data_IF_096541362330
#
_entry.id   IF_096541362330
#
_cell.length_a   1.000
_cell.length_b   1.000
_cell.length_c   1.000
_cell.angle_alpha   90.00
_cell.angle_beta   90.00
_cell.angle_gamma   90.00
#
_symmetry.space_group_name_H-M   'P 1'
#
loop_
_entity.id
_entity.type
_entity.pdbx_description
1 polymer ?
#
# COMPACT_ATOMS: atom_id res chain seq x y z
N UNK A 1 -16.87 -15.98 -59.85
CA UNK A 1 -16.87 -15.35 -58.35
C UNK A 1 -16.02 -14.45 -58.18
N UNK A 2 -16.36 -12.80 -57.71
CA UNK A 2 -15.95 -11.58 -57.51
C UNK A 2 -15.31 -11.67 -55.96
N UNK A 3 -14.26 -11.57 -55.89
CA UNK A 3 -13.41 -11.47 -54.74
C UNK A 3 -13.49 -10.29 -54.36
N UNK A 4 -14.26 -9.54 -53.65
CA UNK A 4 -13.98 -8.00 -53.04
C UNK A 4 -12.98 -7.85 -52.14
N UNK A 5 -11.65 -7.27 -52.60
CA UNK A 5 -10.55 -6.82 -52.07
C UNK A 5 -11.19 -6.06 -50.78
N UNK A 6 -11.21 -6.13 -49.06
CA UNK A 6 -10.92 -5.03 -48.70
C UNK A 6 -10.01 -4.19 -48.23
N UNK A 7 -10.57 -3.55 -48.93
CA UNK A 7 -9.06 -1.81 -49.04
C UNK A 7 -9.06 -1.10 -47.45
N UNK A 8 -8.19 -1.93 -47.32
CA UNK A 8 -7.62 -1.40 -45.38
C UNK A 8 -6.82 0.22 -45.71
N UNK A 9 -8.23 1.16 -45.50
CA UNK A 9 -7.25 2.57 -45.37
C UNK A 9 -6.52 3.00 -44.56
N UNK A 10 -5.30 2.93 -44.97
CA UNK A 10 -3.79 3.38 -44.12
C UNK A 10 -4.24 5.14 -43.61
N UNK A 11 -4.08 5.29 -42.61
CA UNK A 11 -4.47 6.64 -41.67
C UNK A 11 -2.99 7.20 -42.21
N UNK A 12 -3.60 8.27 -42.32
CA UNK A 12 -2.50 9.71 -42.44
C UNK A 12 -1.57 9.91 -41.38
N UNK A 13 -0.68 10.12 -41.56
CA UNK A 13 0.38 10.66 -40.71
C UNK A 13 -0.09 12.05 -39.78
N UNK A 14 -1.33 12.53 -40.16
CA UNK A 14 -1.79 13.69 -39.04
C UNK A 14 -3.16 12.85 -38.71
N UNK A 15 -3.80 11.81 -38.86
CA UNK A 15 -4.50 11.64 -38.43
C UNK A 15 -4.12 10.70 -37.51
N UNK A 16 -2.44 10.16 -37.65
CA UNK A 16 -1.92 9.19 -36.25
C UNK A 16 -1.60 10.09 -35.30
N UNK A 17 -1.26 11.57 -35.53
CA UNK A 17 -1.27 12.40 -34.85
C UNK A 17 -2.10 13.11 -33.86
N UNK A 18 -3.39 13.29 -34.34
CA UNK A 18 -4.27 13.77 -34.00
C UNK A 18 -4.93 12.29 -32.80
N UNK A 19 -4.59 11.51 -33.07
CA UNK A 19 -4.98 10.07 -32.50
C UNK A 19 -3.78 9.94 -31.28
N UNK A 20 -3.04 10.43 -31.52
CA UNK A 20 -1.99 10.37 -29.92
C UNK A 20 -2.20 11.50 -29.06
N UNK A 21 -2.61 12.19 -30.06
CA UNK A 21 -2.56 13.66 -28.71
C UNK A 21 -3.71 13.77 -28.28
N UNK A 22 -4.81 12.93 -28.78
CA UNK A 22 -6.21 12.73 -27.96
C UNK A 22 -6.40 11.50 -26.62
N UNK A 23 -5.16 10.44 -27.55
CA UNK A 23 -4.71 9.16 -26.64
C UNK A 23 -3.60 10.08 -25.06
N UNK A 24 -2.94 10.95 -25.40
CA UNK A 24 -2.11 11.64 -24.27
C UNK A 24 -3.20 12.59 -23.38
N UNK A 25 -4.20 13.56 -23.95
CA UNK A 25 -4.79 14.05 -23.53
C UNK A 25 -5.98 13.01 -22.47
N UNK A 26 -6.97 12.26 -22.68
CA UNK A 26 -7.25 11.34 -22.13
C UNK A 26 -6.69 10.94 -20.89
N UNK A 27 -4.94 10.64 -21.16
CA UNK A 27 -4.71 9.72 -20.06
C UNK A 27 -4.17 10.73 -18.68
N UNK A 28 -4.04 11.91 -19.24
CA UNK A 28 -3.46 13.33 -18.49
C UNK A 28 -4.69 13.02 -17.57
N UNK A 29 -6.04 13.65 -18.36
CA UNK A 29 -7.30 13.71 -17.62
C UNK A 29 -7.33 12.69 -16.42
N UNK A 30 -7.77 11.53 -16.71
CA UNK A 30 -8.07 10.09 -16.54
C UNK A 30 -6.88 9.89 -14.57
N UNK A 31 -5.12 10.26 -15.14
CA UNK A 31 -4.45 10.77 -13.87
C UNK A 31 -4.44 11.48 -12.97
N UNK A 32 -5.16 12.53 -13.45
CA UNK A 32 -5.34 13.94 -12.38
C UNK A 32 -6.55 13.60 -11.49
N UNK A 33 -7.86 12.72 -12.59
CA UNK A 33 -9.01 12.33 -11.51
C UNK A 33 -8.84 11.10 -10.76
N UNK A 34 -7.25 10.56 -10.64
CA UNK A 34 -7.45 9.60 -9.92
C UNK A 34 -6.42 9.82 -8.81
N UNK A 35 -6.20 11.18 -8.29
CA UNK A 35 -5.67 12.20 -7.12
C UNK A 35 -6.51 11.72 -6.20
N UNK A 36 -5.66 10.89 -5.10
CA UNK A 36 -6.09 11.17 -3.56
C UNK A 36 -5.72 11.94 -2.73
N UNK A 37 -5.87 11.74 -1.39
CA UNK A 37 -6.09 12.76 -0.91
C UNK A 37 -4.14 12.40 0.27
N UNK A 38 -3.52 12.92 0.67
CA UNK A 38 -1.90 12.34 1.00
C UNK A 38 -2.62 11.46 2.05
N UNK A 39 -1.88 10.61 1.99
CA UNK A 39 -1.99 9.61 3.47
C UNK A 39 -0.55 9.91 4.00
N UNK A 40 0.17 10.32 4.07
CA UNK A 40 1.78 10.59 4.52
C UNK A 40 0.84 11.38 5.80
N UNK A 41 1.65 10.53 7.33
CA UNK A 41 0.93 10.98 8.79
C UNK A 41 -0.03 10.51 9.20
N UNK A 42 -0.94 10.54 8.40
CA UNK A 42 -2.11 10.07 8.73
C UNK A 42 -2.44 8.87 10.33
N UNK A 43 -2.81 8.68 11.38
CA UNK A 43 -2.91 8.29 12.16
C UNK A 43 -4.23 7.58 12.64
N UNK A 44 -3.90 6.23 12.71
CA UNK A 44 -5.47 5.44 12.98
C UNK A 44 -5.25 4.41 14.70
N UNK A 45 -5.90 5.05 15.53
CA UNK A 45 -5.80 4.19 16.59
C UNK A 45 -6.88 2.24 16.35
N UNK A 46 -5.79 1.54 16.94
CA UNK A 46 -6.36 0.24 16.99
C UNK A 46 -6.36 -0.65 18.31
N UNK A 47 -7.35 -0.85 18.63
CA UNK A 47 -7.46 -1.80 19.87
C UNK A 47 -7.19 -2.97 19.87
N UNK A 48 -6.38 -4.11 20.46
CA UNK A 48 -5.48 -4.97 20.59
C UNK A 48 -5.98 -5.96 21.45
N UNK A 49 -6.20 -6.77 21.42
CA UNK A 49 -7.10 -8.02 22.37
C UNK A 49 -8.36 -7.63 23.01
N UNK A 50 -9.42 -7.27 22.20
CA UNK A 50 -10.37 -6.71 22.57
C UNK A 50 -11.27 -7.35 23.42
N UNK A 51 -12.06 -6.77 24.35
CA UNK A 51 -12.73 -8.23 25.16
C UNK A 51 -12.04 -8.51 25.93
N UNK A 52 -10.25 -9.06 26.08
CA UNK A 52 -10.28 -9.45 26.77
C UNK A 52 -9.34 -8.99 28.28
N UNK A 53 -9.09 -9.03 29.51
CA UNK A 53 -8.19 -8.46 30.53
C UNK A 53 -7.00 -7.75 29.91
N UNK A 54 -6.60 -7.94 28.68
CA UNK A 54 -5.26 -7.24 28.20
C UNK A 54 -5.45 -6.70 27.07
N UNK A 55 -6.57 -6.13 26.92
CA UNK A 55 -7.01 -5.24 25.84
C UNK A 55 -5.86 -3.75 26.21
N UNK A 56 -5.42 -3.35 24.88
CA UNK A 56 -4.62 -1.99 24.66
C UNK A 56 -4.65 -1.21 23.43
N UNK A 57 -4.93 -0.11 23.23
CA UNK A 57 -4.78 0.45 22.09
C UNK A 57 -3.46 0.43 21.68
N UNK A 58 -3.11 0.69 20.56
CA UNK A 58 -1.80 0.77 19.30
C UNK A 58 -2.41 2.29 18.89
N UNK A 59 -1.41 3.22 18.27
CA UNK A 59 -1.58 4.02 17.26
C UNK A 59 -0.87 3.70 16.40
N UNK A 60 -1.03 3.62 14.82
CA UNK A 60 -0.25 3.78 13.81
C UNK A 60 -0.42 5.24 12.78
N UNK A 61 1.20 5.32 12.82
CA UNK A 61 1.39 6.63 11.55
C UNK A 61 1.53 5.92 10.05
N UNK A 62 0.93 6.74 8.89
CA UNK A 62 1.72 6.02 8.01
C UNK A 62 2.46 6.56 7.65
N UNK A 63 3.70 5.71 7.27
CA UNK A 63 4.89 6.23 6.66
C UNK A 63 5.37 7.24 5.54
N UNK A 64 4.20 7.02 4.75
CA UNK A 64 4.22 7.55 3.28
C UNK A 64 4.47 6.32 2.45
N UNK A 65 4.48 6.57 1.17
CA UNK A 65 3.91 4.94 0.16
C UNK A 65 4.89 4.66 0.05
N UNK A 66 6.24 5.44 -0.49
CA UNK A 66 7.72 4.96 -0.93
C UNK A 66 8.20 4.09 0.86
N UNK A 67 7.91 4.34 1.86
CA UNK A 67 8.62 3.98 2.91
C UNK A 67 7.82 2.16 2.99
N UNK A 68 6.37 2.29 3.07
CA UNK A 68 5.49 1.74 3.11
C UNK A 68 6.08 0.05 2.30
N UNK A 69 6.21 0.57 0.89
CA UNK A 69 6.67 -0.53 -0.09
C UNK A 69 7.90 -0.72 0.77
N UNK A 70 9.06 0.10 0.50
CA UNK A 70 10.33 -0.59 1.59
C UNK A 70 10.07 -1.46 2.10
N UNK A 71 9.38 -1.42 3.76
CA UNK A 71 8.83 -2.13 4.79
C UNK A 71 8.31 -3.05 4.13
N UNK A 72 7.61 -3.34 3.22
CA UNK A 72 6.65 -4.90 2.76
C UNK A 72 8.08 -5.79 1.50
N UNK A 73 9.42 -4.87 1.08
CA UNK A 73 9.56 -4.96 0.05
C UNK A 73 11.08 -6.03 1.41
N UNK A 74 11.24 -5.52 2.28
CA UNK A 74 12.18 -5.64 3.29
C UNK A 74 11.65 -6.98 4.28
N UNK A 75 10.43 -7.43 4.29
CA UNK A 75 9.68 -8.19 4.62
C UNK A 75 9.29 -9.25 3.72
N UNK A 76 9.54 -9.34 2.82
CA UNK A 76 9.01 -10.51 1.92
C UNK A 76 10.18 -11.60 1.81
N UNK A 77 9.77 -12.47 1.71
CA UNK A 77 9.84 -13.97 1.85
C UNK A 77 10.35 -14.43 0.64
N UNK A 78 10.17 -13.40 -0.82
CA UNK A 78 10.65 -14.11 -2.01
C UNK A 78 10.15 -14.82 -2.78
N UNK A 79 9.02 -15.98 -1.97
CA UNK A 79 8.04 -17.22 -2.15
C UNK A 79 7.11 -16.82 -3.21
N UNK A 80 6.38 -15.54 -2.63
CA UNK A 80 5.39 -14.83 -3.61
C UNK A 80 5.14 -13.24 -3.32
N UNK A 81 4.84 -12.70 -4.15
CA UNK A 81 3.75 -11.29 -3.92
C UNK A 81 3.30 -11.14 -2.72
N UNK A 82 4.19 -10.40 -1.97
CA UNK A 82 3.03 -10.07 -0.88
C UNK A 82 3.11 -11.80 0.59
N UNK A 83 4.34 -12.74 0.46
CA UNK A 83 4.28 -13.21 1.33
C UNK A 83 5.16 -12.97 2.38
N UNK A 84 4.54 -12.00 3.15
CA UNK A 84 5.63 -11.46 4.27
C UNK A 84 5.52 -12.18 5.80
N UNK A 85 7.54 -12.39 6.07
CA UNK A 85 7.94 -12.51 7.54
C UNK A 85 7.76 -11.00 8.09
N UNK A 86 6.51 -11.62 9.05
CA UNK A 86 5.97 -10.75 10.59
C UNK A 86 7.20 -10.32 11.56
N UNK A 87 8.33 -11.38 11.99
CA UNK A 87 9.27 -10.71 12.31
C UNK A 87 9.65 -9.36 12.02
N UNK A 88 10.32 -9.28 10.32
CA UNK A 88 10.86 -8.42 9.70
C UNK A 88 9.41 -7.80 9.71
N UNK A 89 8.59 -7.41 9.62
CA UNK A 89 7.66 -6.95 9.32
C UNK A 89 7.79 -5.80 10.72
N UNK A 90 7.68 -6.12 11.45
CA UNK A 90 7.21 -5.64 13.21
C UNK A 90 9.10 -4.63 13.39
N UNK A 91 10.05 -5.53 12.98
CA UNK A 91 11.12 -4.69 13.15
C UNK A 91 11.49 -3.71 12.62
N UNK A 92 10.72 -3.39 11.31
CA UNK A 92 10.65 -2.31 10.57
C UNK A 92 9.69 -1.23 11.21
N UNK A 93 8.76 -1.97 11.15
CA UNK A 93 7.20 -0.95 11.89
C UNK A 93 7.42 -0.32 13.19
N UNK A 94 8.09 -0.96 14.31
CA UNK A 94 8.51 -0.40 15.31
C UNK A 94 8.99 1.11 15.14
N UNK A 95 9.99 1.59 13.84
CA UNK A 95 10.84 2.50 13.80
C UNK A 95 9.74 3.60 13.77
N UNK A 96 8.91 3.31 12.55
CA UNK A 96 8.24 4.76 12.05
C UNK A 96 6.89 4.45 11.80
N UNK A 97 6.18 3.34 12.00
CA UNK A 97 4.97 3.17 11.45
C UNK A 97 3.84 3.02 13.43
N UNK A 98 4.78 2.16 14.13
CA UNK A 98 4.62 1.97 15.68
C UNK A 98 4.60 3.06 16.33
N UNK A 99 3.42 4.20 17.00
CA UNK A 99 3.97 5.38 17.58
C UNK A 99 3.60 5.64 18.97
N UNK A 100 2.66 4.87 19.05
CA UNK A 100 2.13 4.34 20.47
C UNK A 100 1.68 2.82 20.51
N UNK A 101 2.01 2.61 22.07
CA UNK A 101 3.12 2.99 22.53
C UNK A 101 4.37 3.09 22.23
N UNK A 102 5.53 3.77 22.35
CA UNK A 102 6.80 3.32 21.90
C UNK A 102 7.51 2.41 22.53
N UNK A 103 7.56 1.22 21.08
CA UNK A 103 8.13 0.13 21.38
C UNK A 103 9.95 0.62 21.25
N UNK A 104 10.90 0.11 21.91
CA UNK A 104 12.47 -0.08 21.32
C UNK A 104 12.39 -1.43 20.55
N UNK A 105 12.35 -2.37 21.09
CA UNK A 105 12.64 -3.93 20.36
C UNK A 105 10.94 -4.61 20.44
N UNK A 106 10.95 -5.55 19.72
CA UNK A 106 9.98 -6.74 19.69
C UNK A 106 9.98 -7.32 20.92
N UNK A 107 10.98 -7.65 21.40
CA UNK A 107 11.21 -8.49 22.74
C UNK A 107 10.92 -7.57 24.20
N UNK A 108 11.34 -5.88 24.12
CA UNK A 108 11.04 -5.12 25.17
C UNK A 108 9.99 -5.21 25.08
N UNK A 109 9.11 -5.20 24.61
CA UNK A 109 7.61 -5.29 24.97
C UNK A 109 6.88 -6.57 24.73
N UNK A 110 6.53 -7.21 23.66
CA UNK A 110 5.72 -8.69 23.68
C UNK A 110 6.38 -9.80 24.24
N UNK A 111 7.37 -9.70 25.22
CA UNK A 111 7.71 -10.73 26.01
C UNK A 111 6.92 -10.49 27.38
N UNK A 112 6.22 -9.63 27.75
CA UNK A 112 4.73 -9.35 28.66
C UNK A 112 4.09 -8.55 28.21
N UNK A 113 3.78 -8.47 26.90
CA UNK A 113 2.19 -7.96 26.22
C UNK A 113 2.03 -8.76 25.33
N UNK A 114 0.53 -9.07 25.18
CA UNK A 114 -0.08 -10.20 24.03
C UNK A 114 -0.34 -9.37 23.02
N UNK A 115 -0.93 -9.59 21.80
CA UNK A 115 -1.31 -10.01 20.85
C UNK A 115 -0.35 -8.99 19.66
N UNK A 116 0.96 -9.92 19.92
CA UNK A 116 1.99 -9.48 18.99
C UNK A 116 1.38 -10.02 17.57
N UNK A 117 0.93 -11.08 17.08
CA UNK A 117 0.05 -11.66 16.16
C UNK A 117 -0.44 -10.96 15.68
N UNK A 118 -1.50 -10.24 16.50
CA UNK A 118 -2.62 -9.23 15.72
C UNK A 118 -2.38 -8.06 15.43
N UNK A 119 -1.43 -7.05 16.06
CA UNK A 119 -1.10 -6.28 15.56
C UNK A 119 0.51 -6.43 14.76
N UNK A 120 0.72 -7.70 14.30
CA UNK A 120 1.80 -7.56 12.89
C UNK A 120 0.33 -7.87 11.90
N UNK A 121 -0.74 -7.89 11.98
CA UNK A 121 -1.54 -8.25 10.86
C UNK A 121 -2.03 -6.88 10.74
N UNK A 122 -2.80 -6.21 11.65
CA UNK A 122 -2.87 -4.98 11.60
C UNK A 122 -2.10 -3.90 10.82
N UNK A 123 -1.06 -4.17 11.35
CA UNK A 123 -0.16 -3.07 10.96
C UNK A 123 0.47 -3.17 9.73
N UNK A 124 -0.12 -4.96 8.51
CA UNK A 124 0.22 -4.94 7.76
C UNK A 124 -1.41 -4.51 6.62
N UNK A 125 -2.23 -4.62 7.37
CA UNK A 125 -3.30 -3.86 6.67
C UNK A 125 -3.57 -2.48 6.43
N UNK A 126 -3.09 -1.95 8.05
CA UNK A 126 -2.69 -0.52 7.78
C UNK A 126 -1.76 -0.10 6.69
N UNK A 127 -0.74 -0.88 6.40
CA UNK A 127 0.22 -0.31 5.10
C UNK A 127 -0.36 -0.31 3.95
N UNK A 128 -1.01 -1.53 3.50
CA UNK A 128 -1.50 -1.90 2.56
C UNK A 128 -2.75 -0.71 2.24
N UNK A 129 -3.99 -0.53 3.21
CA UNK A 129 -4.33 1.12 2.80
C UNK A 129 -4.23 2.22 2.84
N UNK A 130 -2.81 2.32 3.19
CA UNK A 130 -2.60 3.42 2.47
C UNK A 130 -1.57 3.69 1.54
N UNK A 131 -1.12 2.38 0.94
CA UNK A 131 -0.77 2.60 -0.42
C UNK A 131 -1.70 2.42 -1.21
N UNK A 132 -2.73 1.73 -1.43
CA UNK A 132 -4.04 2.05 -1.95
C UNK A 132 -5.21 3.43 -1.73
N UNK A 133 -4.44 4.31 -1.17
CA UNK A 133 -5.69 5.43 -0.28
C UNK A 133 -6.66 5.32 -0.02
N UNK A 134 -6.59 4.38 0.91
CA UNK A 134 -7.96 3.69 2.25
C UNK A 134 -8.04 4.36 2.97
N UNK A 135 -6.77 5.01 3.50
CA UNK A 135 -7.05 5.43 5.02
C UNK A 135 -7.72 6.37 5.80
#
# INVERSE_FOLDING_TARGET
MATTKKSETKKTNSELALEAHAKQNSAKKKAESSTIANMMGKTQDFVICEGTSKEYTITLQYPGAARALEIEDIAGTGKSVGDIAYSTLMEEAIKDVIVMPKVQTIDSYWNSHAGLAEVAITVLSFLNAGIEGNL
#
